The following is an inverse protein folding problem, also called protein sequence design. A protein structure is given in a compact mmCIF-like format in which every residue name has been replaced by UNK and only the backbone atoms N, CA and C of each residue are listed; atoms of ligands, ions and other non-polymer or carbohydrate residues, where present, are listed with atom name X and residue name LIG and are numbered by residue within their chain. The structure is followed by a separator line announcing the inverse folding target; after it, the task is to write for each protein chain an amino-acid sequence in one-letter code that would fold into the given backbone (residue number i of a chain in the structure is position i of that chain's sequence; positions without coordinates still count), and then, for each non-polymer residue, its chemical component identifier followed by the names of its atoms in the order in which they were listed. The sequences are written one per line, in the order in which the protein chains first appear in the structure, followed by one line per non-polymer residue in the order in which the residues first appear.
data_IF_185812753598
#
_entry.id   IF_185812753598
#
_cell.length_a   1.000
_cell.length_b   1.000
_cell.length_c   1.000
_cell.angle_alpha   90.00
_cell.angle_beta   90.00
_cell.angle_gamma   90.00
#
_symmetry.space_group_name_H-M   'P 1'
#
loop_
_entity.id
_entity.type
_entity.pdbx_description
1 polymer ?
#
# COMPACT_ATOMS: atom_id res chain seq x y z
N UNK A 1 47.64 17.61 -2.90
CA UNK A 1 46.94 16.66 -3.36
C UNK A 1 46.30 15.90 -2.01
N UNK A 2 44.83 15.96 -1.73
CA UNK A 2 44.04 15.02 -0.50
C UNK A 2 44.23 13.53 -0.71
N UNK A 3 45.27 12.83 -0.90
CA UNK A 3 45.29 11.31 -1.19
C UNK A 3 44.54 10.76 -0.16
N UNK A 4 44.40 10.91 1.23
CA UNK A 4 43.90 10.03 1.92
C UNK A 4 42.14 10.60 2.27
N UNK A 5 41.82 11.70 1.72
CA UNK A 5 40.34 11.89 1.54
C UNK A 5 39.48 10.51 1.19
N UNK A 6 38.56 10.22 1.90
CA UNK A 6 37.58 9.45 1.56
C UNK A 6 36.24 9.64 1.64
N UNK A 7 35.59 10.46 1.98
CA UNK A 7 34.54 10.88 2.44
C UNK A 7 34.63 13.03 2.00
N UNK A 8 33.74 13.28 0.85
CA UNK A 8 33.60 14.85 0.44
C UNK A 8 32.06 14.74 0.43
N UNK A 9 31.47 15.63 1.71
CA UNK A 9 30.34 16.04 1.87
C UNK A 9 30.18 17.38 1.04
N UNK A 10 29.74 17.87 0.08
CA UNK A 10 29.16 19.35 -0.20
C UNK A 10 27.48 19.68 -0.06
N UNK A 11 26.77 18.75 0.96
CA UNK A 11 25.52 18.97 1.23
C UNK A 11 25.48 20.60 1.49
N UNK A 12 24.16 20.96 0.55
CA UNK A 12 23.77 22.25 1.01
C UNK A 12 24.57 23.57 0.51
N UNK A 13 25.66 23.02 -0.40
CA UNK A 13 26.29 23.96 -0.24
C UNK A 13 25.87 24.60 -2.32
N UNK A 14 24.82 25.83 -1.45
CA UNK A 14 24.16 26.54 -2.48
C UNK A 14 23.98 27.30 -3.85
N UNK A 15 25.83 27.73 -3.77
CA UNK A 15 25.96 28.54 -4.94
C UNK A 15 27.09 27.38 -5.43
N UNK A 16 26.84 26.43 -5.47
CA UNK A 16 28.38 25.17 -6.67
C UNK A 16 27.19 25.41 -8.01
N UNK A 17 27.19 25.63 -8.88
CA UNK A 17 27.18 25.65 -10.00
C UNK A 17 27.50 24.58 -10.74
N UNK A 18 28.69 24.46 -10.86
CA UNK A 18 29.60 22.95 -10.89
C UNK A 18 30.58 22.49 -9.99
N UNK A 19 30.42 21.17 -10.06
CA UNK A 19 31.47 20.35 -9.41
C UNK A 19 32.77 21.09 -9.38
N UNK A 20 33.90 20.60 -8.02
CA UNK A 20 35.37 21.25 -8.61
C UNK A 20 35.61 19.54 -9.23
N UNK A 21 37.49 20.02 -10.27
CA UNK A 21 37.86 19.12 -10.36
C UNK A 21 38.32 17.62 -9.19
N UNK A 22 37.78 16.77 -9.39
CA UNK A 22 37.93 15.48 -8.98
C UNK A 22 38.88 14.68 -9.19
N UNK A 23 39.98 15.41 -9.72
CA UNK A 23 41.30 14.47 -10.73
C UNK A 23 42.48 14.41 -9.23
N UNK A 24 42.33 15.35 -8.27
CA UNK A 24 42.76 15.28 -7.19
C UNK A 24 42.53 14.12 -6.15
N UNK A 25 41.34 13.70 -5.96
CA UNK A 25 40.48 13.00 -4.82
C UNK A 25 40.64 11.13 -5.45
N UNK A 26 42.14 10.51 -5.78
CA UNK A 26 41.83 9.47 -6.13
C UNK A 26 41.39 8.02 -5.28
N UNK A 27 41.30 8.20 -3.90
CA UNK A 27 40.46 7.74 -2.63
C UNK A 27 39.30 7.94 -2.82
N UNK A 28 38.68 8.70 -3.11
CA UNK A 28 37.15 9.08 -2.97
C UNK A 28 36.32 7.87 -2.51
N UNK A 29 36.01 8.02 -1.49
CA UNK A 29 34.60 6.47 -1.49
C UNK A 29 33.40 6.90 -1.47
N UNK A 30 33.08 7.97 -0.66
CA UNK A 30 31.79 8.76 -0.68
C UNK A 30 31.51 9.83 -1.25
N UNK A 31 30.74 10.87 -1.56
CA UNK A 31 30.53 12.00 -2.42
C UNK A 31 28.94 12.47 -2.21
N UNK A 32 29.11 13.32 -1.29
CA UNK A 32 27.55 13.79 -0.80
C UNK A 32 27.64 15.60 -1.61
N UNK A 33 26.46 15.63 -2.15
CA UNK A 33 26.32 16.72 -3.02
C UNK A 33 24.53 17.09 -2.84
N UNK A 34 23.85 16.64 -1.85
CA UNK A 34 22.72 16.99 -1.44
C UNK A 34 22.43 18.32 -1.29
N UNK A 35 21.24 19.11 -1.39
CA UNK A 35 20.34 20.13 -1.27
C UNK A 35 21.44 21.20 -1.87
N UNK A 36 22.36 21.03 -3.26
CA UNK A 36 22.92 21.45 -4.10
C UNK A 36 22.24 22.33 -4.95
N UNK A 37 20.96 23.11 -4.84
CA UNK A 37 20.07 23.40 -5.26
C UNK A 37 20.91 24.09 -6.90
N UNK A 38 21.47 24.70 -6.96
CA UNK A 38 22.14 25.28 -7.98
C UNK A 38 22.79 25.03 -9.10
N UNK A 39 23.57 23.78 -8.33
CA UNK A 39 24.34 22.52 -9.17
C UNK A 39 23.22 22.22 -10.70
N UNK A 40 24.18 22.71 -11.65
CA UNK A 40 23.98 22.16 -13.15
C UNK A 40 24.87 21.23 -13.62
N UNK A 41 25.72 21.70 -13.13
CA UNK A 41 26.87 20.43 -14.25
C UNK A 41 27.60 20.01 -13.06
N UNK A 42 27.76 18.96 -13.53
CA UNK A 42 28.70 17.57 -12.93
C UNK A 42 30.07 17.59 -13.82
N UNK A 43 31.33 18.04 -13.22
CA UNK A 43 32.31 17.51 -13.71
C UNK A 43 32.74 16.38 -14.41
N UNK A 44 33.41 16.53 -15.54
CA UNK A 44 33.83 14.96 -15.82
C UNK A 44 35.01 14.39 -15.41
N UNK A 45 35.60 14.86 -14.50
CA UNK A 45 36.18 14.35 -13.95
C UNK A 45 35.99 13.47 -12.70
N UNK A 46 34.53 13.20 -12.42
CA UNK A 46 33.63 12.37 -11.72
C UNK A 46 34.04 10.66 -12.55
N UNK A 47 34.30 10.68 -13.67
CA UNK A 47 34.83 9.78 -14.01
C UNK A 47 36.38 8.77 -13.24
N UNK A 48 36.96 10.10 -13.11
CA UNK A 48 38.45 9.25 -12.82
C UNK A 48 38.41 8.92 -11.04
N UNK A 49 36.67 9.21 -10.42
CA UNK A 49 37.10 8.59 -8.98
C UNK A 49 36.76 6.82 -8.85
N UNK A 50 38.19 5.79 -9.05
CA UNK A 50 37.55 4.84 -9.44
C UNK A 50 37.27 3.92 -8.03
N UNK A 51 37.48 4.43 -6.94
CA UNK A 51 36.59 4.02 -5.51
C UNK A 51 35.99 4.47 -5.00
N UNK A 52 35.27 5.38 -5.82
CA UNK A 52 33.73 5.73 -5.48
C UNK A 52 32.44 4.64 -5.26
N UNK A 53 32.41 4.01 -4.22
CA UNK A 53 31.15 3.90 -3.60
C UNK A 53 29.75 4.13 -3.72
N UNK A 54 29.85 5.50 -3.11
CA UNK A 54 28.11 6.01 -3.06
C UNK A 54 28.49 7.41 -3.45
N UNK A 55 27.65 7.93 -4.49
CA UNK A 55 26.96 9.12 -4.79
C UNK A 55 26.01 9.54 -4.63
N UNK A 56 25.73 10.92 -3.71
CA UNK A 56 24.09 11.44 -3.48
C UNK A 56 24.75 12.77 -3.65
N UNK A 57 23.11 12.89 -4.58
CA UNK A 57 22.84 14.27 -5.56
C UNK A 57 21.69 14.45 -5.10
N UNK A 58 20.95 14.45 -3.96
CA UNK A 58 19.52 14.32 -3.70
C UNK A 58 19.15 15.59 -4.06
N UNK A 59 17.80 16.31 -4.35
CA UNK A 59 17.58 18.11 -4.61
C UNK A 59 19.09 18.73 -5.31
N UNK A 60 19.30 18.46 -6.13
CA UNK A 60 19.87 18.83 -6.84
C UNK A 60 18.84 19.18 -7.92
N UNK A 61 18.42 20.56 -7.80
CA UNK A 61 17.26 20.73 -8.35
C UNK A 61 17.46 21.57 -9.97
N UNK A 62 19.05 22.05 -10.17
CA UNK A 62 19.12 23.06 -11.31
C UNK A 62 19.78 21.64 -12.44
N UNK A 63 20.23 20.39 -11.88
CA UNK A 63 20.88 19.42 -12.84
C UNK A 63 20.17 18.89 -13.88
N UNK A 64 20.53 19.13 -14.95
CA UNK A 64 19.66 18.70 -15.91
C UNK A 64 20.32 17.41 -17.32
N UNK A 65 21.25 16.95 -16.72
CA UNK A 65 21.85 15.52 -17.21
C UNK A 65 23.24 15.40 -16.57
N UNK A 66 23.77 14.06 -16.40
CA UNK A 66 24.50 13.42 -15.65
C UNK A 66 25.84 13.63 -16.94
N UNK A 67 27.30 13.70 -16.60
CA UNK A 67 28.60 13.69 -18.03
C UNK A 67 28.53 11.92 -18.16
N UNK A 68 28.33 11.59 -19.31
CA UNK A 68 29.05 10.32 -19.65
C UNK A 68 30.09 9.66 -18.73
N UNK A 69 31.07 10.46 -18.55
CA UNK A 69 31.91 9.95 -17.40
C UNK A 69 31.57 9.04 -16.49
N UNK A 70 30.45 9.82 -15.95
CA UNK A 70 30.11 8.88 -14.79
C UNK A 70 29.69 7.29 -14.87
N UNK A 71 29.68 6.91 -16.58
CA UNK A 71 29.63 5.49 -16.42
C UNK A 71 30.96 4.28 -16.61
N UNK A 72 32.37 5.38 -16.11
CA UNK A 72 33.16 4.87 -15.67
C UNK A 72 33.75 4.52 -14.37
N UNK A 73 32.70 4.45 -13.42
CA UNK A 73 32.68 4.52 -12.02
C UNK A 73 32.07 3.18 -11.46
N UNK A 74 33.21 2.36 -11.86
CA UNK A 74 33.25 0.42 -11.93
C UNK A 74 33.06 0.47 -10.27
N UNK A 75 33.24 0.63 -9.38
CA UNK A 75 32.87 0.66 -7.40
C UNK A 75 31.55 1.25 -7.16
N UNK A 76 30.93 1.93 -7.71
CA UNK A 76 29.68 2.69 -7.57
C UNK A 76 28.60 1.73 -7.37
N UNK A 77 27.85 1.73 -5.88
CA UNK A 77 27.11 1.00 -5.40
C UNK A 77 25.90 1.49 -5.40
N UNK A 78 25.96 2.78 -4.46
CA UNK A 78 24.98 3.73 -4.64
C UNK A 78 24.88 4.94 -5.44
N UNK A 79 23.83 5.25 -6.16
CA UNK A 79 23.54 6.59 -6.69
C UNK A 79 22.32 6.79 -7.07
N UNK A 80 22.06 7.91 -5.60
CA UNK A 80 20.78 8.94 -5.41
C UNK A 80 20.44 9.95 -6.42
N UNK A 81 19.74 10.00 -6.99
CA UNK A 81 19.48 11.55 -7.76
C UNK A 81 18.21 12.09 -7.14
N UNK A 82 17.81 11.82 -6.55
CA UNK A 82 16.55 11.89 -5.35
C UNK A 82 16.11 13.40 -5.59
N UNK A 83 14.83 14.39 -6.18
CA UNK A 83 14.03 15.33 -6.39
C UNK A 83 15.23 16.30 -7.46
N UNK A 84 15.94 15.56 -8.29
CA UNK A 84 16.79 16.24 -9.32
C UNK A 84 15.81 16.49 -10.42
N UNK A 85 14.51 17.55 -10.30
CA UNK A 85 13.87 18.06 -11.21
C UNK A 85 13.92 18.21 -12.08
N UNK A 86 14.71 18.48 -12.71
CA UNK A 86 15.25 19.21 -14.39
C UNK A 86 15.99 18.22 -14.75
N UNK A 87 16.41 17.01 -14.54
CA UNK A 87 16.90 15.83 -14.88
C UNK A 87 16.02 15.12 -16.19
N UNK A 88 16.33 15.35 -17.16
CA UNK A 88 15.47 15.21 -18.04
C UNK A 88 15.93 13.50 -19.39
N UNK A 89 17.15 13.13 -19.22
CA UNK A 89 18.33 12.14 -19.76
C UNK A 89 18.53 11.27 -19.04
N UNK A 90 19.00 10.28 -18.88
CA UNK A 90 20.30 9.86 -18.25
C UNK A 90 21.38 8.76 -19.67
N UNK A 91 22.41 9.48 -19.25
CA UNK A 91 23.83 8.64 -20.12
C UNK A 91 23.37 7.43 -20.85
N UNK A 92 23.34 7.02 -22.06
CA UNK A 92 22.96 6.27 -22.92
C UNK A 92 23.91 4.68 -21.96
N UNK A 93 24.68 4.80 -21.97
CA UNK A 93 25.88 4.23 -21.39
C UNK A 93 25.89 3.77 -19.95
N UNK A 94 24.35 4.07 -19.00
CA UNK A 94 24.58 3.76 -17.68
C UNK A 94 24.67 3.07 -17.09
N UNK A 95 24.37 1.75 -18.13
CA UNK A 95 24.46 0.14 -17.67
C UNK A 95 25.93 -0.29 -17.42
N UNK A 96 26.99 0.52 -17.81
CA UNK A 96 28.11 0.67 -17.62
C UNK A 96 28.98 0.02 -15.47
N UNK A 97 27.61 0.48 -15.20
CA UNK A 97 27.91 0.52 -13.88
C UNK A 97 27.66 -0.64 -12.87
N UNK A 98 28.32 -1.52 -13.09
CA UNK A 98 28.34 -3.02 -13.04
C UNK A 98 28.39 -3.20 -11.71
N UNK A 99 28.76 -2.71 -10.58
CA UNK A 99 28.92 -2.95 -9.25
C UNK A 99 27.09 -2.31 -8.20
N UNK A 100 26.64 -1.10 -9.15
CA UNK A 100 25.40 -0.64 -8.68
C UNK A 100 24.41 -1.82 -8.63
N UNK A 101 24.58 -1.64 -7.13
CA UNK A 101 23.23 -2.07 -6.16
C UNK A 101 21.77 -1.47 -6.04
N UNK A 102 22.03 -0.28 -5.70
CA UNK A 102 20.79 0.81 -5.68
C UNK A 102 21.13 1.80 -6.79
N UNK A 103 20.03 2.19 -7.56
CA UNK A 103 19.49 3.36 -8.05
C UNK A 103 18.25 4.19 -7.81
N UNK A 104 18.42 5.11 -7.21
CA UNK A 104 17.13 5.98 -6.76
C UNK A 104 16.85 7.15 -7.38
N UNK A 105 15.75 7.54 -8.15
CA UNK A 105 15.07 8.37 -8.71
C UNK A 105 14.01 9.01 -8.16
N UNK A 106 13.71 9.28 -7.42
CA UNK A 106 12.64 9.89 -6.69
C UNK A 106 12.14 11.33 -7.15
N UNK A 107 11.44 11.80 -7.55
CA UNK A 107 10.83 12.87 -8.04
C UNK A 107 11.59 13.45 -9.16
N UNK A 108 11.84 12.76 -9.79
CA UNK A 108 12.86 12.99 -11.14
C UNK A 108 11.70 13.25 -12.12
N UNK A 109 10.89 14.70 -12.28
CA UNK A 109 9.88 14.90 -12.80
C UNK A 109 9.99 15.05 -14.25
N UNK A 110 11.13 15.61 -14.84
CA UNK A 110 11.51 15.66 -16.73
C UNK A 110 11.94 14.42 -17.01
N UNK A 111 12.39 13.16 -16.44
CA UNK A 111 12.78 11.80 -16.85
C UNK A 111 11.82 11.42 -17.99
N UNK A 112 12.09 11.19 -18.73
CA UNK A 112 10.83 10.49 -20.07
C UNK A 112 11.28 8.86 -20.37
N UNK A 113 12.51 8.57 -19.97
CA UNK A 113 12.80 7.33 -20.36
C UNK A 113 14.56 6.91 -19.71
N UNK A 114 14.43 5.66 -19.32
CA UNK A 114 15.43 5.21 -18.78
C UNK A 114 16.11 4.40 -20.06
N UNK A 115 17.63 4.25 -19.96
CA UNK A 115 17.92 4.20 -21.15
C UNK A 115 18.13 2.27 -21.09
N UNK A 116 17.88 1.73 -22.48
CA UNK A 116 18.32 0.65 -22.67
C UNK A 116 19.46 -0.26 -22.03
N UNK A 117 20.99 0.33 -21.79
CA UNK A 117 21.34 -0.06 -21.03
C UNK A 117 21.70 -0.69 -19.65
N UNK A 118 19.84 -0.40 -19.36
CA UNK A 118 19.75 -0.24 -17.58
C UNK A 118 19.94 -2.16 -17.29
N UNK A 119 19.67 -2.82 -18.38
CA UNK A 119 19.47 -4.31 -18.05
C UNK A 119 20.84 -5.04 -18.25
N UNK A 120 22.18 -4.41 -18.35
CA UNK A 120 23.82 -4.42 -18.00
C UNK A 120 24.11 -4.60 -16.38
N UNK A 121 23.34 -3.86 -15.52
CA UNK A 121 23.81 -3.74 -14.58
C UNK A 121 22.96 -5.05 -13.38
N UNK A 122 24.23 -5.65 -14.11
CA UNK A 122 24.06 -7.23 -13.25
C UNK A 122 23.94 -7.07 -11.97
N UNK A 123 24.37 -6.57 -11.13
CA UNK A 123 24.59 -6.20 -9.73
C UNK A 123 23.01 -5.25 -8.87
N UNK A 124 22.44 -4.78 -9.84
CA UNK A 124 21.62 -3.87 -9.24
C UNK A 124 20.33 -5.00 -8.69
N UNK A 125 20.06 -4.52 -7.38
CA UNK A 125 18.93 -4.80 -6.51
C UNK A 125 17.90 -4.28 -6.12
N UNK A 126 18.00 -3.18 -6.10
CA UNK A 126 17.02 -1.94 -5.61
C UNK A 126 17.24 -0.70 -6.66
N UNK A 127 16.05 -0.79 -7.81
CA UNK A 127 15.82 0.41 -8.37
C UNK A 127 14.26 0.69 -7.82
N UNK A 128 14.66 2.02 -8.01
CA UNK A 128 13.51 2.92 -7.22
C UNK A 128 13.33 4.48 -8.59
N UNK A 129 11.71 4.94 -9.19
CA UNK A 129 11.44 5.34 -9.79
C UNK A 129 10.16 6.05 -8.90
N UNK A 130 10.33 6.73 -8.04
CA UNK A 130 9.11 7.23 -7.74
C UNK A 130 8.90 8.74 -8.17
N UNK A 131 7.51 8.91 -7.97
CA UNK A 131 7.11 10.40 -8.72
C UNK A 131 7.78 10.76 -10.63
N UNK A 132 8.25 9.58 -10.63
CA UNK A 132 8.93 10.45 -12.11
C UNK A 132 7.72 10.80 -13.09
N UNK A 133 6.30 11.26 -13.35
CA UNK A 133 5.39 11.76 -13.80
C UNK A 133 5.66 11.83 -15.55
N UNK A 134 6.80 11.99 -16.03
CA UNK A 134 6.84 11.96 -17.38
C UNK A 134 7.43 10.54 -17.97
N UNK A 135 7.62 9.57 -16.83
CA UNK A 135 8.09 8.54 -17.67
C UNK A 135 7.15 7.58 -18.33
N UNK A 136 7.55 7.39 -19.48
CA UNK A 136 6.32 6.68 -20.28
C UNK A 136 6.49 5.20 -20.44
N UNK A 137 7.91 4.52 -20.29
CA UNK A 137 8.05 3.11 -20.16
C UNK A 137 9.35 2.64 -19.32
N UNK A 138 8.98 1.56 -19.38
CA UNK A 138 10.45 0.88 -18.60
C UNK A 138 10.86 0.29 -19.70
N UNK A 139 12.15 0.18 -19.96
CA UNK A 139 12.49 -0.51 -21.31
C UNK A 139 12.92 -2.19 -21.21
N UNK A 140 12.74 -2.82 -22.20
CA UNK A 140 12.84 -4.56 -22.02
C UNK A 140 14.11 -5.30 -21.93
N UNK A 141 15.01 -4.50 -21.91
CA UNK A 141 16.09 -5.16 -21.10
C UNK A 141 16.04 -5.27 -19.69
N UNK A 142 15.18 -4.04 -18.55
CA UNK A 142 14.93 -4.67 -17.16
C UNK A 142 14.78 -6.27 -16.83
N UNK A 143 14.02 -7.19 -17.68
CA UNK A 143 13.78 -8.70 -17.63
C UNK A 143 15.24 -9.59 -17.48
N UNK A 144 16.55 -8.33 -17.90
CA UNK A 144 18.22 -9.75 -17.64
C UNK A 144 17.87 -9.00 -16.46
N UNK A 145 18.25 -8.58 -15.23
CA UNK A 145 18.32 -7.99 -13.92
C UNK A 145 17.73 -9.03 -13.27
N UNK A 146 18.57 -10.05 -13.01
CA UNK A 146 18.24 -11.02 -12.36
C UNK A 146 18.61 -11.14 -10.38
N UNK A 147 19.38 -10.42 -10.18
CA UNK A 147 19.49 -9.83 -8.71
C UNK A 147 18.12 -8.53 -8.51
N UNK A 148 17.87 -8.22 -9.09
CA UNK A 148 16.71 -6.97 -8.56
C UNK A 148 15.46 -7.45 -7.85
N UNK A 149 15.51 -7.18 -6.22
CA UNK A 149 14.56 -7.67 -5.77
C UNK A 149 13.18 -6.81 -5.19
N UNK A 150 14.15 -5.37 -5.22
CA UNK A 150 13.19 -4.07 -5.30
C UNK A 150 12.76 -3.30 -6.61
N UNK A 151 11.58 -3.21 -7.17
CA UNK A 151 11.44 -2.34 -7.99
C UNK A 151 9.92 -1.45 -7.90
N UNK A 152 9.98 -0.27 -7.48
CA UNK A 152 8.99 0.90 -7.39
C UNK A 152 9.22 1.73 -8.42
N UNK A 153 8.31 2.08 -9.41
CA UNK A 153 8.04 2.91 -10.35
C UNK A 153 6.58 3.69 -9.79
N UNK A 154 6.52 3.92 -8.47
CA UNK A 154 4.96 4.38 -7.86
C UNK A 154 4.83 5.89 -8.51
N UNK A 155 3.88 6.53 -8.65
CA UNK A 155 3.63 7.98 -8.98
C UNK A 155 4.24 7.98 -10.17
N UNK A 156 4.93 6.97 -11.23
CA UNK A 156 4.58 7.35 -12.50
C UNK A 156 3.58 6.97 -13.13
N UNK A 157 2.66 7.98 -13.82
CA UNK A 157 1.46 8.40 -14.23
C UNK A 157 1.07 8.02 -15.50
N UNK A 158 2.43 8.78 -16.24
CA UNK A 158 2.67 8.77 -17.63
C UNK A 158 2.77 7.41 -18.22
N UNK A 159 3.01 6.07 -17.37
CA UNK A 159 3.74 4.99 -17.49
C UNK A 159 2.69 4.34 -18.20
N UNK A 160 2.79 3.99 -19.50
CA UNK A 160 1.54 2.99 -20.48
C UNK A 160 1.55 1.49 -20.09
N UNK A 161 2.50 1.33 -20.18
CA UNK A 161 2.66 -0.41 -19.57
C UNK A 161 3.49 -0.63 -18.99
N UNK A 162 3.55 -2.47 -18.41
CA UNK A 162 4.72 -2.91 -17.47
C UNK A 162 4.93 -3.87 -18.53
N UNK A 163 6.79 -3.85 -18.85
CA UNK A 163 7.05 -4.65 -19.98
C UNK A 163 6.68 -6.35 -19.92
N UNK A 164 6.17 -6.91 -20.89
CA UNK A 164 6.60 -8.23 -21.15
C UNK A 164 7.80 -9.20 -20.17
N UNK A 165 8.87 -8.38 -20.91
CA UNK A 165 10.48 -8.86 -19.64
C UNK A 165 10.22 -8.82 -17.69
N UNK A 166 9.25 -8.05 -17.69
CA UNK A 166 9.54 -8.30 -16.13
C UNK A 166 9.37 -9.46 -15.55
N UNK A 167 8.92 -10.76 -16.46
CA UNK A 167 8.82 -11.99 -15.81
C UNK A 167 9.79 -12.05 -15.81
N UNK A 168 11.05 -11.96 -16.52
CA UNK A 168 12.37 -12.28 -15.98
C UNK A 168 13.53 -11.61 -14.60
N UNK A 169 12.72 -11.26 -13.88
CA UNK A 169 13.33 -10.35 -13.16
C UNK A 169 12.98 -11.49 -11.85
N UNK A 170 13.26 -12.58 -12.25
CA UNK A 170 13.22 -14.42 -11.64
C UNK A 170 13.52 -14.11 -9.54
N UNK A 171 14.38 -13.17 -9.19
CA UNK A 171 15.08 -12.64 -7.77
C UNK A 171 13.61 -11.35 -7.15
N UNK A 172 12.91 -10.37 -8.11
CA UNK A 172 12.08 -9.57 -7.66
C UNK A 172 11.37 -10.46 -6.46
N UNK A 173 11.27 -9.60 -5.33
CA UNK A 173 10.30 -9.90 -4.14
C UNK A 173 9.81 -8.48 -3.88
N UNK A 174 9.96 -7.39 -4.21
CA UNK A 174 8.75 -6.69 -4.18
C UNK A 174 8.31 -5.41 -5.20
N UNK A 175 7.04 -5.48 -5.85
CA UNK A 175 6.56 -4.37 -6.95
C UNK A 175 5.72 -3.48 -6.61
N UNK A 176 6.29 -1.95 -6.68
CA UNK A 176 5.25 -1.13 -6.05
C UNK A 176 5.26 -0.42 -7.89
N UNK A 177 3.61 -0.72 -8.05
CA UNK A 177 2.93 0.27 -8.63
C UNK A 177 1.97 1.60 -8.76
N UNK A 178 1.73 1.77 -7.34
CA UNK A 178 0.89 2.32 -6.95
C UNK A 178 0.93 3.87 -7.80
N UNK A 179 -0.06 4.43 -7.75
CA UNK A 179 -0.31 5.77 -8.60
C UNK A 179 -0.03 5.86 -10.74
N UNK A 180 0.17 4.97 -10.87
CA UNK A 180 0.23 4.89 -12.14
C UNK A 180 -1.17 4.69 -12.96
N UNK A 181 -1.24 5.75 -13.32
CA UNK A 181 -2.38 6.26 -14.24
C UNK A 181 -3.16 5.85 -15.56
N UNK A 182 -2.02 5.22 -15.77
CA UNK A 182 -2.38 4.57 -17.30
C UNK A 182 -2.25 3.07 -18.15
N UNK A 183 -1.80 2.49 -16.18
CA UNK A 183 -1.42 0.95 -16.73
C UNK A 183 -2.76 0.09 -16.59
N UNK A 184 -3.47 -0.22 -17.61
CA UNK A 184 -4.58 -0.53 -18.32
C UNK A 184 -4.59 -2.31 -17.78
N UNK A 185 -3.62 -3.53 -17.92
CA UNK A 185 -3.24 -4.66 -17.63
C UNK A 185 -1.90 -4.68 -17.00
N UNK A 186 -1.31 -5.48 -16.41
CA UNK A 186 -0.26 -6.39 -15.90
C UNK A 186 0.07 -7.38 -17.22
N UNK A 187 1.10 -7.63 -17.89
CA UNK A 187 2.01 -8.63 -18.73
C UNK A 187 1.41 -10.06 -17.87
N UNK A 188 1.04 -10.72 -18.69
CA UNK A 188 1.01 -12.22 -18.80
C UNK A 188 2.35 -12.73 -17.85
N UNK A 189 3.20 -12.75 -17.97
CA UNK A 189 4.83 -13.25 -17.39
C UNK A 189 5.02 -12.51 -15.80
N UNK A 190 3.59 -11.67 -15.48
CA UNK A 190 3.92 -11.68 -14.30
C UNK A 190 4.04 -12.88 -13.39
N UNK A 191 3.39 -13.75 -13.63
CA UNK A 191 3.04 -15.00 -13.22
C UNK A 191 4.61 -15.41 -13.07
N UNK A 192 5.30 -15.20 -13.61
CA UNK A 192 7.10 -15.82 -13.46
C UNK A 192 7.99 -15.53 -12.32
N UNK A 193 6.83 -14.36 -11.82
CA UNK A 193 8.06 -13.54 -10.43
C UNK A 193 8.05 -15.19 -9.33
N UNK A 194 8.37 -15.88 -9.00
CA UNK A 194 8.36 -17.08 -7.97
C UNK A 194 8.62 -16.46 -6.50
N UNK A 195 9.53 -15.75 -6.32
CA UNK A 195 10.14 -14.96 -5.70
C UNK A 195 9.05 -13.71 -4.86
N UNK A 196 8.30 -13.32 -5.46
CA UNK A 196 7.50 -11.89 -5.21
C UNK A 196 6.67 -11.87 -4.43
N UNK A 197 6.49 -11.60 -2.65
CA UNK A 197 5.94 -11.51 -2.12
C UNK A 197 4.82 -10.06 -1.44
N UNK A 198 5.51 -9.23 -2.40
CA UNK A 198 4.61 -8.01 -2.57
C UNK A 198 4.38 -7.31 -3.63
N UNK A 199 3.39 -7.18 -3.74
CA UNK A 199 2.70 -6.57 -5.70
C UNK A 199 1.57 -5.53 -5.22
N UNK A 200 1.87 -4.76 -5.23
CA UNK A 200 0.85 -3.47 -5.40
C UNK A 200 0.52 -2.68 -6.53
N UNK A 201 -0.73 -1.90 -6.49
CA UNK A 201 -1.29 -1.48 -7.86
C UNK A 201 -1.95 -0.37 -7.47
N UNK A 202 -2.22 0.41 -6.10
CA UNK A 202 -3.04 1.29 -5.50
C UNK A 202 -2.56 2.36 -6.01
N UNK A 203 -4.54 2.41 -6.07
CA UNK A 203 -5.05 3.82 -6.90
C UNK A 203 -4.56 3.67 -8.47
N UNK A 204 -4.57 2.73 -9.33
CA UNK A 204 -4.38 2.83 -10.55
C UNK A 204 -5.91 2.55 -11.42
N UNK A 205 -6.27 3.93 -11.71
CA UNK A 205 -7.76 3.74 -11.95
C UNK A 205 -8.36 3.25 -13.27
N UNK A 206 -6.70 3.14 -14.35
CA UNK A 206 -7.04 2.37 -15.41
C UNK A 206 -7.05 0.95 -15.25
N UNK A 207 -6.83 0.53 -14.30
CA UNK A 207 -6.90 -0.51 -13.83
C UNK A 207 -8.11 -1.47 -14.10
N UNK A 208 -8.35 -2.30 -15.01
CA UNK A 208 -10.05 -2.89 -15.35
C UNK A 208 -9.91 -4.41 -15.37
N UNK A 209 -8.72 -4.93 -15.06
CA UNK A 209 -8.44 -6.65 -14.87
C UNK A 209 -7.92 -6.60 -14.52
N UNK A 210 -7.82 -7.89 -13.77
CA UNK A 210 -6.20 -8.52 -13.08
C UNK A 210 -6.41 -9.63 -14.05
N UNK A 211 -5.35 -9.99 -14.37
CA UNK A 211 -4.86 -11.26 -15.15
C UNK A 211 -4.73 -12.86 -14.61
N UNK A 212 -5.08 -14.22 -14.76
CA UNK A 212 -5.15 -15.53 -14.09
C UNK A 212 -3.98 -15.96 -14.41
N UNK A 213 -2.87 -14.96 -14.29
CA UNK A 213 -0.94 -15.36 -14.49
C UNK A 213 -0.84 -15.21 -13.11
N UNK A 214 -1.75 -14.28 -11.90
CA UNK A 214 -1.67 -13.88 -10.65
C UNK A 214 -1.25 -14.79 -9.48
N UNK A 215 -2.33 -15.88 -9.85
CA UNK A 215 -2.20 -17.53 -9.08
C UNK A 215 -0.92 -17.90 -9.56
N UNK A 216 -0.19 -17.21 -10.32
CA UNK A 216 1.05 -18.41 -10.38
C UNK A 216 2.14 -18.33 -9.24
N UNK A 217 1.80 -16.62 -8.74
CA UNK A 217 2.59 -16.09 -7.63
C UNK A 217 2.57 -16.48 -6.11
N UNK A 218 3.65 -17.90 -6.35
CA UNK A 218 2.98 -19.18 -5.28
C UNK A 218 3.85 -18.23 -3.92
N UNK A 219 4.48 -17.64 -3.98
CA UNK A 219 5.26 -16.44 -2.59
C UNK A 219 4.59 -15.06 -2.20
N UNK A 220 3.61 -14.90 -2.89
CA UNK A 220 2.75 -13.64 -2.65
C UNK A 220 2.11 -13.54 -1.10
N UNK A 221 2.57 -12.77 -0.39
CA UNK A 221 1.61 -12.59 0.70
C UNK A 221 1.21 -10.74 0.57
N UNK A 222 0.90 -10.25 0.16
CA UNK A 222 0.24 -9.17 0.11
C UNK A 222 -0.04 -8.41 -1.60
N UNK A 223 -1.52 -8.39 -1.70
CA UNK A 223 -1.43 -8.11 -3.05
C UNK A 223 -2.57 -6.36 -2.52
N UNK A 224 -2.45 -5.39 -3.14
CA UNK A 224 -2.43 -4.46 -2.97
C UNK A 224 -3.21 -3.56 -4.18
N UNK A 225 -4.51 -3.70 -4.40
CA UNK A 225 -5.16 -3.30 -5.15
C UNK A 225 -6.37 -1.88 -4.73
N UNK A 226 -6.03 -1.32 -4.03
CA UNK A 226 -6.89 -0.34 -3.50
C UNK A 226 -7.12 0.64 -4.44
N UNK A 227 -8.67 0.96 -4.99
CA UNK A 227 -8.48 2.41 -5.84
C UNK A 227 -8.50 2.22 -7.45
N UNK A 228 -8.54 0.89 -7.58
CA UNK A 228 -8.38 0.23 -9.30
C UNK A 228 -9.99 0.19 -9.58
N UNK A 229 -9.91 0.20 -10.64
CA UNK A 229 -11.30 -0.06 -11.53
C UNK A 229 -11.35 -1.53 -11.83
N UNK A 230 -11.21 -2.72 -11.29
CA UNK A 230 -10.77 -4.08 -11.14
C UNK A 230 -12.70 -4.21 -11.18
N UNK A 231 -12.61 -4.99 -12.06
CA UNK A 231 -14.64 -5.51 -12.23
C UNK A 231 -14.68 -6.67 -11.23
N UNK A 232 -13.99 -7.74 -11.95
CA UNK A 232 -13.69 -9.16 -11.45
C UNK A 232 -12.28 -9.80 -10.80
N UNK A 233 -12.60 -10.18 -9.53
CA UNK A 233 -10.64 -10.75 -8.99
C UNK A 233 -11.06 -12.16 -9.76
N UNK A 234 -9.83 -12.27 -10.68
CA UNK A 234 -9.98 -13.81 -11.05
C UNK A 234 -9.75 -15.07 -10.03
N UNK A 235 -10.48 -16.35 -10.33
CA UNK A 235 -10.21 -17.48 -9.46
C UNK A 235 -9.08 -17.55 -9.38
N UNK A 236 -8.18 -17.74 -10.22
CA UNK A 236 -6.83 -18.17 -9.69
C UNK A 236 -5.87 -17.22 -8.42
N UNK A 237 -6.61 -16.16 -8.05
CA UNK A 237 -6.20 -15.51 -6.61
C UNK A 237 -6.14 -16.77 -5.12
N UNK A 238 -7.73 -17.70 -5.40
CA UNK A 238 -7.67 -18.18 -4.20
C UNK A 238 -6.53 -19.74 -4.52
N UNK A 239 -5.50 -19.96 -5.40
CA UNK A 239 -4.13 -20.55 -5.39
C UNK A 239 -3.48 -19.86 -4.47
N UNK A 240 -3.49 -18.86 -3.92
CA UNK A 240 -2.59 -18.04 -3.25
C UNK A 240 -2.03 -18.39 -1.96
N UNK A 241 -1.71 -19.89 -1.95
CA UNK A 241 -1.89 -20.39 -0.33
C UNK A 241 -1.25 -19.59 0.87
N UNK A 242 0.12 -18.40 0.35
CA UNK A 242 0.51 -17.89 1.06
C UNK A 242 -0.22 -16.77 1.34
N UNK A 243 -0.81 -15.90 0.96
CA UNK A 243 -1.76 -14.07 0.83
C UNK A 243 -2.51 -13.97 2.05
N UNK A 244 -0.87 -13.16 2.75
CA UNK A 244 -1.81 -12.47 4.37
C UNK A 244 -2.21 -11.31 3.91
N UNK A 245 -2.52 -11.08 3.05
CA UNK A 245 -3.07 -9.78 3.12
C UNK A 245 -3.51 -9.34 1.33
N UNK A 246 -5.31 -9.41 1.32
CA UNK A 246 -5.54 -8.75 0.11
C UNK A 246 -6.74 -7.68 0.42
N UNK A 247 -6.08 -6.18 -0.50
CA UNK A 247 -7.27 -5.42 -0.68
C UNK A 247 -7.55 -4.75 -1.72
N UNK A 248 -8.42 -4.60 -1.70
CA UNK A 248 -9.48 -3.99 -2.79
C UNK A 248 -10.13 -3.12 -2.57
N UNK A 249 -9.95 -1.83 -1.19
CA UNK A 249 -10.75 -0.82 -0.99
C UNK A 249 -10.67 -0.10 -1.93
N UNK A 250 -12.31 0.73 -1.86
CA UNK A 250 -12.31 1.78 -2.79
C UNK A 250 -12.34 1.05 -4.27
N UNK A 251 -12.90 -0.31 -4.65
CA UNK A 251 -12.81 -0.80 -5.59
C UNK A 251 -14.14 -0.38 -6.13
N UNK A 252 -14.67 0.71 -6.39
CA UNK A 252 -16.37 0.68 -6.51
C UNK A 252 -16.65 -0.04 -7.95
N UNK A 253 -15.93 -0.55 -8.62
CA UNK A 253 -16.73 -0.80 -9.69
C UNK A 253 -16.19 -2.55 -9.75
N UNK A 254 -16.08 -3.21 -8.48
CA UNK A 254 -15.96 -4.73 -8.23
C UNK A 254 -17.42 -5.08 -8.22
N UNK A 255 -17.76 -6.05 -9.13
CA UNK A 255 -18.96 -6.67 -9.42
C UNK A 255 -18.51 -8.33 -8.81
N UNK A 256 -17.86 -8.65 -8.49
CA UNK A 256 -17.56 -10.22 -8.53
C UNK A 256 -15.84 -10.65 -7.72
N UNK A 257 -16.49 -11.30 -6.69
CA UNK A 257 -15.28 -11.74 -5.52
C UNK A 257 -15.64 -13.16 -6.01
N UNK A 258 -14.53 -13.97 -6.30
CA UNK A 258 -14.78 -15.81 -6.68
C UNK A 258 -14.39 -16.34 -5.08
N UNK A 259 -15.73 -17.24 -5.28
CA UNK A 259 -15.71 -18.28 -3.90
C UNK A 259 -14.31 -18.96 -3.34
N UNK A 260 -13.42 -18.92 -4.36
CA UNK A 260 -12.23 -19.46 -4.67
C UNK A 260 -11.74 -18.65 -3.67
N UNK A 261 -11.53 -17.71 -3.31
CA UNK A 261 -11.09 -16.34 -2.17
C UNK A 261 -11.19 -17.00 -1.18
N UNK A 262 -12.30 -18.01 -0.33
CA UNK A 262 -12.15 -18.78 0.49
C UNK A 262 -11.54 -20.05 0.83
N UNK A 263 -10.85 -20.16 -0.02
CA UNK A 263 -9.82 -21.10 -0.17
C UNK A 263 -8.04 -20.59 0.44
N UNK A 264 -8.59 -19.21 0.57
CA UNK A 264 -7.06 -18.83 0.91
C UNK A 264 -6.29 -18.97 2.86
N UNK A 265 -6.15 -20.36 2.99
CA UNK A 265 -5.87 -20.83 4.03
C UNK A 265 -5.13 -19.88 5.20
N UNK A 266 -4.20 -18.56 4.15
CA UNK A 266 -3.50 -18.02 4.89
C UNK A 266 -3.68 -16.56 5.38
N UNK A 267 -4.92 -16.02 4.83
CA UNK A 267 -5.24 -14.83 4.60
C UNK A 267 -5.70 -14.39 6.05
N UNK A 268 -5.24 -13.47 6.67
CA UNK A 268 -5.66 -12.85 8.27
C UNK A 268 -6.15 -11.44 8.09
N UNK A 269 -5.84 -10.23 7.08
CA UNK A 269 -6.23 -8.93 6.45
C UNK A 269 -6.99 -9.59 5.16
N UNK A 270 -8.22 -9.01 5.36
CA UNK A 270 -9.26 -8.67 4.03
C UNK A 270 -9.44 -7.80 4.37
N UNK A 271 -9.49 -6.69 3.11
CA UNK A 271 -10.02 -5.34 3.06
C UNK A 271 -11.20 -4.89 1.80
N UNK A 272 -12.21 -4.97 1.07
CA UNK A 272 -12.70 -5.13 0.38
C UNK A 272 -14.36 -3.51 0.35
N UNK A 273 -14.39 -3.09 -0.41
CA UNK A 273 -15.15 -2.55 -0.76
C UNK A 273 -16.47 -2.88 -1.43
N UNK A 274 -17.62 -2.97 -1.40
CA UNK A 274 -18.72 -3.60 -2.11
C UNK A 274 -19.29 -2.36 -2.89
N UNK A 275 -19.16 -2.56 -4.32
CA UNK A 275 -19.59 -1.52 -5.18
C UNK A 275 -21.19 -1.88 -5.73
N UNK A 276 -21.69 -0.81 -6.24
CA UNK A 276 -23.55 -0.77 -6.33
C UNK A 276 -24.12 -2.63 -6.04
N UNK A 277 -23.78 -2.89 -6.95
CA UNK A 277 -24.07 -4.54 -7.32
C UNK A 277 -23.75 -5.53 -5.74
N UNK A 278 -22.51 -5.23 -5.68
CA UNK A 278 -21.41 -5.95 -4.48
C UNK A 278 -22.58 -6.55 -3.36
N UNK A 279 -22.14 -7.79 -3.22
CA UNK A 279 -23.51 -8.54 -1.66
C UNK A 279 -22.27 -9.39 -1.10
N UNK A 280 -22.46 -9.69 0.06
CA UNK A 280 -21.84 -10.21 1.05
C UNK A 280 -21.59 -11.55 0.64
N UNK A 281 -20.44 -12.30 0.21
CA UNK A 281 -20.69 -13.88 -0.36
C UNK A 281 -20.61 -14.66 1.41
N UNK A 282 -20.90 -15.86 0.67
CA UNK A 282 -20.96 -17.20 2.22
C UNK A 282 -19.45 -17.56 2.29
N UNK A 283 -18.87 -17.65 1.48
CA UNK A 283 -17.64 -18.09 1.46
C UNK A 283 -16.83 -17.57 2.33
N UNK A 284 -16.93 -15.82 2.89
CA UNK A 284 -16.29 -15.48 3.88
C UNK A 284 -16.38 -16.54 5.42
N UNK A 285 -17.10 -17.03 5.41
CA UNK A 285 -17.18 -17.98 6.63
C UNK A 285 -15.68 -19.46 6.71
N UNK A 286 -15.23 -19.48 5.39
CA UNK A 286 -14.20 -20.33 5.50
C UNK A 286 -12.89 -19.85 5.16
N UNK A 287 -12.53 -18.24 5.73
CA UNK A 287 -11.68 -17.86 5.90
C UNK A 287 -11.17 -17.72 7.13
N UNK A 288 -11.29 -19.10 8.00
CA UNK A 288 -10.93 -19.26 9.71
C UNK A 288 -9.63 -18.65 10.11
N UNK A 289 -8.81 -18.36 9.31
CA UNK A 289 -7.57 -17.51 9.84
C UNK A 289 -7.57 -15.56 10.07
N UNK A 290 -8.42 -15.32 9.49
CA UNK A 290 -8.86 -13.92 9.40
C UNK A 290 -9.02 -12.84 10.41
N UNK A 291 -8.46 -12.03 10.99
CA UNK A 291 -7.72 -11.62 11.96
C UNK A 291 -8.57 -10.23 11.85
N UNK A 292 -8.61 -9.87 10.51
CA UNK A 292 -8.81 -8.44 9.92
C UNK A 292 -10.08 -8.46 8.82
N UNK A 293 -11.06 -8.04 8.84
CA UNK A 293 -12.28 -7.74 8.23
C UNK A 293 -12.63 -6.51 7.85
N UNK A 294 -12.29 -5.72 6.84
CA UNK A 294 -13.19 -4.03 7.05
C UNK A 294 -13.17 -4.19 5.52
N UNK A 295 -15.00 -3.75 5.78
CA UNK A 295 -15.88 -3.64 4.66
C UNK A 295 -15.86 -2.19 4.23
N UNK A 296 -15.07 -1.19 4.88
CA UNK A 296 -15.36 0.19 4.82
C UNK A 296 -15.74 0.54 3.51
N UNK A 297 -17.06 1.48 3.52
CA UNK A 297 -17.26 2.50 2.15
C UNK A 297 -18.23 1.79 1.48
N UNK A 298 -18.60 0.67 1.81
CA UNK A 298 -19.58 -0.25 1.37
C UNK A 298 -20.82 0.09 1.32
N UNK A 299 -21.27 1.32 0.54
CA UNK A 299 -22.53 2.04 0.52
C UNK A 299 -23.65 1.17 0.19
N UNK A 300 -23.44 0.47 -0.48
CA UNK A 300 -25.01 -0.50 -1.33
C UNK A 300 -25.43 -1.75 -0.34
N UNK A 301 -24.14 -1.65 0.54
CA UNK A 301 -24.37 -3.15 1.30
C UNK A 301 -25.11 -3.01 1.97
N UNK A 302 -26.66 -3.98 1.93
CA UNK A 302 -27.58 -3.87 3.18
C UNK A 302 -27.56 -4.81 3.90
N UNK A 303 -27.13 -6.06 4.05
CA UNK A 303 -27.07 -7.46 5.20
C UNK A 303 -25.97 -8.00 4.69
N UNK A 304 -25.08 -8.33 5.87
CA UNK A 304 -23.91 -9.61 5.73
C UNK A 304 -24.48 -10.76 5.75
N UNK A 305 -24.17 -11.78 5.39
CA UNK A 305 -24.27 -13.28 5.57
C UNK A 305 -24.58 -14.12 6.76
N UNK A 306 -24.99 -14.83 7.31
CA UNK A 306 -24.88 -15.38 8.24
C UNK A 306 -23.40 -16.29 9.06
N UNK A 307 -22.61 -16.65 7.95
CA UNK A 307 -21.57 -17.47 7.63
C UNK A 307 -19.82 -15.96 8.22
N UNK A 308 -20.44 -15.17 8.38
CA UNK A 308 -19.16 -14.07 9.75
C UNK A 308 -19.42 -14.60 10.41
N UNK A 309 -20.40 -15.43 11.23
CA UNK A 309 -20.15 -16.16 12.85
C UNK A 309 -19.21 -16.84 12.38
N UNK A 310 -18.72 -17.52 11.48
CA UNK A 310 -17.69 -18.72 11.55
C UNK A 310 -16.37 -18.28 11.26
N UNK A 311 -15.52 -16.67 11.47
CA UNK A 311 -14.63 -16.43 11.30
C UNK A 311 -14.38 -16.43 12.91
N UNK A 312 -13.77 -17.23 13.48
CA UNK A 312 -13.48 -17.84 14.47
C UNK A 312 -12.23 -17.08 15.03
N UNK A 313 -10.98 -16.41 14.58
CA UNK A 313 -10.44 -15.75 14.58
C UNK A 313 -10.66 -14.30 14.78
N UNK A 314 -11.49 -13.63 14.05
CA UNK A 314 -11.53 -12.39 13.62
C UNK A 314 -11.41 -11.35 15.28
N UNK A 315 -10.67 -10.54 14.96
CA UNK A 315 -10.71 -9.47 16.17
C UNK A 315 -10.56 -8.55 15.99
N UNK A 316 -10.54 -7.48 14.61
CA UNK A 316 -11.48 -6.68 13.86
C UNK A 316 -12.51 -6.76 12.80
N UNK A 317 -13.96 -6.00 12.97
CA UNK A 317 -15.11 -6.25 11.95
C UNK A 317 -14.75 -4.23 11.75
N UNK A 318 -15.05 -4.06 10.53
CA UNK A 318 -15.05 -2.47 10.19
C UNK A 318 -16.12 -2.33 9.18
N UNK A 319 -17.13 -1.39 9.07
CA UNK A 319 -18.53 -1.60 8.47
C UNK A 319 -18.42 -0.15 8.40
N UNK A 320 -17.46 1.10 7.96
CA UNK A 320 -17.51 2.04 8.04
C UNK A 320 -18.01 3.27 6.87
N UNK A 321 -19.13 3.76 6.88
CA UNK A 321 -19.94 4.42 5.95
C UNK A 321 -21.02 3.31 5.08
N UNK A 322 -20.96 2.26 5.58
CA UNK A 322 -21.94 1.26 5.41
C UNK A 322 -23.14 1.72 4.98
N UNK A 323 -23.73 3.02 4.31
CA UNK A 323 -24.81 3.42 4.66
C UNK A 323 -25.89 2.95 3.73
N UNK A 324 -26.35 1.79 3.27
CA UNK A 324 -27.55 0.66 3.35
C UNK A 324 -27.53 -0.16 4.08
N UNK A 325 -26.56 -0.58 5.10
CA UNK A 325 -26.79 -1.92 6.07
C UNK A 325 -27.73 -1.48 7.47
N UNK A 326 -29.06 -2.36 6.73
CA UNK A 326 -30.14 -2.53 7.62
C UNK A 326 -29.96 -2.95 8.87
N UNK A 327 -29.34 -4.41 9.04
CA UNK A 327 -29.11 -5.04 10.00
C UNK A 327 -28.18 -5.95 9.77
N UNK A 328 -27.51 -6.23 11.05
CA UNK A 328 -26.05 -7.14 11.06
C UNK A 328 -27.38 -8.76 11.61
N UNK A 329 -26.34 -9.67 10.90
CA UNK A 329 -26.65 -11.14 11.30
C UNK A 329 -26.61 -11.48 13.00
N UNK A 330 -27.56 -12.65 13.44
CA UNK A 330 -27.14 -12.45 14.97
C UNK A 330 -26.31 -13.60 14.92
N UNK A 331 -25.02 -14.24 13.87
CA UNK A 331 -23.96 -14.52 14.24
C UNK A 331 -23.31 -14.03 14.57
N UNK A 332 -22.79 -12.65 14.26
CA UNK A 332 -21.91 -11.92 14.95
C UNK A 332 -21.59 -12.33 16.34
N UNK A 333 -22.35 -12.74 17.30
CA UNK A 333 -22.79 -12.64 18.56
C UNK A 333 -21.28 -14.21 18.34
N UNK A 334 -21.37 -14.97 17.65
CA UNK A 334 -20.44 -16.66 17.59
C UNK A 334 -18.83 -15.81 17.37
N UNK A 335 -18.44 -14.78 17.34
CA UNK A 335 -17.21 -13.88 17.15
C UNK A 335 -16.49 -13.79 18.11
N UNK A 336 -16.22 -14.99 18.54
CA UNK A 336 -15.63 -15.13 20.07
C UNK A 336 -14.34 -15.24 20.59
N UNK A 337 -13.44 -14.55 19.36
CA UNK A 337 -12.43 -13.10 19.61
C UNK A 337 -12.51 -11.87 18.90
N UNK A 338 -13.33 -11.34 18.50
CA UNK A 338 -13.65 -10.07 18.35
C UNK A 338 -13.64 -9.06 19.09
N UNK A 339 -12.65 -8.07 18.91
CA UNK A 339 -12.06 -7.14 19.96
C UNK A 339 -12.78 -5.60 19.28
N UNK A 340 -12.76 -5.55 18.56
CA UNK A 340 -13.07 -4.23 17.56
C UNK A 340 -14.34 -4.49 16.61
N UNK A 341 -15.72 -3.88 17.02
CA UNK A 341 -16.36 -3.83 15.82
C UNK A 341 -16.80 -2.35 15.98
N UNK A 342 -16.60 -2.12 14.38
CA UNK A 342 -16.73 -0.39 14.13
C UNK A 342 -17.63 -0.64 13.09
N UNK A 343 -18.76 0.55 12.92
CA UNK A 343 -19.65 0.87 12.47
C UNK A 343 -20.17 1.96 12.10
N UNK A 344 -19.18 3.13 12.56
CA UNK A 344 -19.46 4.52 12.52
C UNK A 344 -20.44 4.85 10.78
N UNK A 345 -21.14 5.87 10.86
CA UNK A 345 -21.70 6.40 9.52
C UNK A 345 -23.17 5.22 8.78
N UNK A 346 -23.59 4.21 9.75
CA UNK A 346 -24.29 3.24 9.15
C UNK A 346 -25.92 3.35 9.39
N UNK A 347 -25.99 4.10 8.42
CA UNK A 347 -27.22 5.66 8.72
C UNK A 347 -28.64 4.68 8.34
N UNK A 348 -28.39 3.48 7.92
CA UNK A 348 -30.23 2.39 8.13
C UNK A 348 -29.92 1.51 9.00
N UNK A 349 -28.81 0.94 10.17
CA UNK A 349 -28.80 0.43 10.65
C UNK A 349 -30.02 0.51 11.62
N UNK A 350 -30.77 -0.58 11.93
CA UNK A 350 -31.67 -0.33 13.26
C UNK A 350 -31.77 -1.27 14.17
N UNK A 351 -30.03 -1.78 14.23
CA UNK A 351 -30.34 -2.99 15.69
C UNK A 351 -29.12 -3.10 15.48
N UNK A 352 -28.55 -3.20 17.13
CA UNK A 352 -26.98 -4.15 17.11
C UNK A 352 -27.36 -5.33 17.62
N UNK A 353 -27.55 -6.41 17.30
CA UNK A 353 -27.51 -7.68 17.79
C UNK A 353 -26.78 -8.30 18.71
N UNK A 354 -26.85 -9.68 19.32
CA UNK A 354 -25.72 -9.98 20.37
C UNK A 354 -24.24 -10.37 20.26
N UNK A 355 -23.61 -9.27 21.11
CA UNK A 355 -22.48 -9.19 20.83
C UNK A 355 -21.42 -9.98 21.64
N UNK A 356 -20.00 -11.13 20.95
CA UNK A 356 -19.00 -11.49 22.24
C UNK A 356 -18.99 -10.91 22.98
N UNK A 357 -18.44 -11.61 24.23
CA UNK A 357 -18.22 -10.99 25.86
C UNK A 357 -16.93 -10.79 25.38
N UNK A 358 -16.07 -11.13 24.24
CA UNK A 358 -14.50 -10.78 23.95
C UNK A 358 -14.42 -8.88 23.38
N UNK A 359 -15.54 -8.21 23.16
CA UNK A 359 -15.62 -7.22 22.82
C UNK A 359 -14.60 -6.00 23.55
N UNK A 360 -14.08 -5.32 23.08
CA UNK A 360 -13.33 -4.24 24.27
C UNK A 360 -13.86 -3.19 23.97
N UNK A 361 -14.08 -2.84 22.45
CA UNK A 361 -14.47 -1.57 21.35
C UNK A 361 -15.80 -1.42 20.95
N UNK A 362 -17.24 -0.87 20.95
CA UNK A 362 -17.85 -0.84 20.27
C UNK A 362 -17.77 0.40 19.50
N UNK A 363 -17.62 0.88 18.67
CA UNK A 363 -17.89 2.28 17.68
C UNK A 363 -19.38 2.09 17.11
N UNK A 364 -20.35 3.28 16.89
CA UNK A 364 -20.97 3.13 15.80
C UNK A 364 -21.73 4.65 16.04
N UNK A 365 -20.65 5.77 15.44
CA UNK A 365 -21.38 6.89 15.42
C UNK A 365 -22.10 7.67 14.66
N UNK A 366 -22.85 8.28 14.24
CA UNK A 366 -23.79 8.11 12.79
C UNK A 366 -24.69 7.52 12.65
N UNK A 367 -25.24 6.65 13.36
CA UNK A 367 -25.91 5.57 12.79
C UNK A 367 -27.66 6.17 13.63
N UNK A 368 -27.87 7.23 12.23
CA UNK A 368 -29.01 7.64 13.01
C UNK A 368 -30.31 6.92 12.95
N UNK A 369 -30.35 5.88 12.05
CA UNK A 369 -31.44 5.11 12.27
C UNK A 369 -32.04 3.91 13.19
N UNK A 370 -30.57 3.64 14.11
CA UNK A 370 -30.36 2.90 14.86
C UNK A 370 -31.15 3.06 16.36
N UNK A 371 -31.98 2.18 16.29
CA UNK A 371 -33.26 2.30 17.48
C UNK A 371 -33.21 1.15 18.94
N UNK A 372 -32.06 0.06 18.53
CA UNK A 372 -31.76 -0.39 19.81
C UNK A 372 -30.24 -1.06 19.57
N UNK A 373 -29.96 -1.56 20.77
CA UNK A 373 -28.86 -1.99 21.27
C UNK A 373 -29.05 -3.47 21.84
N UNK A 374 -28.14 -4.19 22.10
CA UNK A 374 -28.35 -5.85 22.73
C UNK A 374 -27.82 -5.80 24.46
N UNK A 375 -28.27 -6.24 25.07
CA UNK A 375 -28.03 -5.79 26.29
C UNK A 375 -26.39 -5.73 26.55
N UNK A 376 -26.06 -4.85 26.94
CA UNK A 376 -24.31 -5.09 27.25
C UNK A 376 -23.83 -5.24 28.59
N UNK A 377 -24.79 -6.18 29.39
CA UNK A 377 -24.14 -6.56 30.88
C UNK A 377 -23.43 -7.57 30.53
N UNK A 378 -23.04 -8.50 29.51
CA UNK A 378 -22.11 -9.78 29.26
C UNK A 378 -20.88 -8.79 28.60
N UNK A 379 -20.97 -8.02 28.81
CA UNK A 379 -19.40 -6.95 27.86
C UNK A 379 -18.52 -6.75 28.93
N UNK A 380 -18.48 -7.56 29.54
CA UNK A 380 -17.35 -7.32 31.06
C UNK A 380 -16.40 -6.96 30.81
N UNK A 381 -16.09 -6.51 29.35
CA UNK A 381 -14.33 -6.03 28.95
C UNK A 381 -14.31 -4.88 28.47
N UNK A 382 -15.83 -4.41 27.84
CA UNK A 382 -15.71 -3.58 27.06
C UNK A 382 -15.15 -2.45 27.55
N UNK A 383 -14.43 -1.21 27.02
CA UNK A 383 -13.79 -0.60 27.26
C UNK A 383 -14.11 1.10 26.91
N UNK A 384 -14.22 0.79 25.30
CA UNK A 384 -14.73 2.02 24.59
C UNK A 384 -16.40 1.59 23.79
N UNK A 385 -17.67 2.40 24.49
CA UNK A 385 -18.57 2.65 24.13
C UNK A 385 -18.64 4.33 22.97
N UNK A 386 -19.18 4.20 21.68
CA UNK A 386 -19.45 5.43 20.58
C UNK A 386 -20.60 4.91 20.54
N UNK A 387 -21.65 5.90 20.32
CA UNK A 387 -22.86 5.92 19.76
C UNK A 387 -23.25 6.98 19.28
N UNK A 388 -22.41 8.19 19.06
CA UNK A 388 -22.57 9.62 19.15
C UNK A 388 -23.21 10.18 18.15
N UNK A 389 -24.38 10.78 18.36
CA UNK A 389 -25.52 11.14 16.71
C UNK A 389 -25.99 9.65 16.84
N UNK A 390 -26.38 8.85 17.38
CA UNK A 390 -27.59 7.68 17.37
C UNK A 390 -28.70 8.63 17.45
N UNK A 391 -29.27 9.21 16.61
CA UNK A 391 -30.70 9.69 17.17
C UNK A 391 -32.55 9.55 17.78
N UNK A 392 -32.21 7.94 17.06
CA UNK A 392 -33.40 7.57 17.32
C UNK A 392 -33.49 6.50 18.55
N UNK A 393 -31.87 6.23 19.00
CA UNK A 393 -31.72 4.93 20.31
C UNK A 393 -32.83 5.98 21.28
N UNK A 394 -32.96 4.90 22.20
CA UNK A 394 -34.02 5.27 23.44
C UNK A 394 -33.12 4.83 24.78
N UNK A 395 -32.70 3.60 24.97
CA UNK A 395 -31.85 2.81 26.11
C UNK A 395 -30.69 2.29 25.67
N UNK A 396 -29.84 1.46 26.43
CA UNK A 396 -29.02 0.65 26.72
C UNK A 396 -28.71 0.29 27.66
N UNK A 397 -29.27 -1.04 27.27
CA UNK A 397 -29.55 -1.96 28.78
C UNK A 397 -27.91 -2.34 28.97
N UNK A 398 -28.17 -2.70 30.65
CA UNK A 398 -27.05 -3.55 31.14
C UNK A 398 -25.89 -2.59 31.29
N UNK A 399 -25.83 -1.14 31.23
CA UNK A 399 -24.94 -0.14 30.81
C UNK A 399 -24.26 -0.33 32.44
N UNK A 400 -25.11 -0.32 33.39
CA UNK A 400 -24.40 -0.03 34.80
C UNK A 400 -23.39 -0.97 35.10
N UNK A 401 -23.35 -2.26 34.27
CA UNK A 401 -22.61 -3.65 34.92
C UNK A 401 -21.38 -3.60 33.87
N UNK A 402 -21.03 -2.61 33.25
CA UNK A 402 -19.82 -2.55 32.78
C UNK A 402 -18.70 -1.87 33.47
N UNK A 403 -18.15 -2.52 33.97
CA UNK A 403 -16.82 -2.64 35.10
C UNK A 403 -15.95 -1.54 34.61
N UNK A 404 -15.19 -2.46 33.40
CA UNK A 404 -14.38 -2.02 32.59
C UNK A 404 -14.57 -0.94 31.56
N UNK A 405 -15.64 -0.25 31.94
CA UNK A 405 -16.00 1.04 30.84
C UNK A 405 -15.13 2.02 31.10
N UNK A 406 -14.20 2.82 30.51
CA UNK A 406 -13.56 3.50 30.71
C UNK A 406 -13.24 4.99 29.29
N UNK A 407 -14.51 4.70 28.24
CA UNK A 407 -14.74 5.36 27.62
C UNK A 407 -15.95 5.47 27.14
N UNK A 408 -17.18 6.04 27.17
CA UNK A 408 -18.30 6.39 26.98
C UNK A 408 -18.80 7.90 26.11
N UNK A 409 -18.85 7.63 24.88
CA UNK A 409 -19.86 8.69 24.14
C UNK A 409 -21.09 8.87 23.33
N UNK A 410 -22.06 9.38 24.12
CA UNK A 410 -23.32 9.55 23.72
C UNK A 410 -24.02 10.90 23.43
N UNK A 411 -23.06 11.95 22.75
CA UNK A 411 -23.64 13.10 22.18
C UNK A 411 -24.26 12.84 21.17
N UNK A 412 -25.49 13.92 20.95
CA UNK A 412 -26.03 13.95 20.19
C UNK A 412 -27.34 12.67 19.95
N UNK A 413 -27.40 11.91 21.64
CA UNK A 413 -29.12 10.94 21.36
C UNK A 413 -29.61 11.79 21.75
N UNK A 414 -30.77 11.94 20.72
CA UNK A 414 -31.80 13.19 21.30
C UNK A 414 -32.76 12.29 22.27
N UNK A 415 -33.26 10.95 21.78
CA UNK A 415 -34.07 10.30 22.21
C UNK A 415 -33.73 9.23 23.79
N UNK A 416 -32.53 9.26 23.92
CA UNK A 416 -31.84 8.48 25.29
C UNK A 416 -32.52 9.26 26.38
N UNK A 417 -33.21 8.39 27.35
CA UNK A 417 -34.27 8.56 28.50
C UNK A 417 -33.23 9.50 29.23
N UNK A 418 -34.11 10.39 30.17
CA UNK A 418 -33.07 11.24 31.50
C UNK A 418 -32.74 9.83 32.64
N UNK A 419 -33.62 8.98 32.61
CA UNK A 419 -33.25 7.54 33.54
C UNK A 419 -32.57 7.02 33.33
N UNK A 420 -31.57 6.96 31.75
CA UNK A 420 -29.59 6.15 31.50
C UNK A 420 -28.71 7.45 32.24
N UNK A 421 -29.32 8.74 32.24
CA UNK A 421 -28.34 9.88 32.83
C UNK A 421 -28.29 9.72 34.22
N UNK A 422 -29.40 9.34 34.80
CA UNK A 422 -29.34 8.98 36.32
C UNK A 422 -28.68 8.12 37.06
N UNK A 423 -28.80 6.89 35.99
CA UNK A 423 -28.26 5.36 36.14
C UNK A 423 -27.00 5.56 36.17
N UNK A 424 -26.18 6.65 35.06
CA UNK A 424 -24.65 7.32 35.07
C UNK A 424 -23.62 7.57 36.28
N UNK A 425 -24.53 8.33 37.18
CA UNK A 425 -24.22 9.11 38.28
C UNK A 425 -24.68 8.60 39.42
N UNK A 426 -25.18 7.08 39.79
CA UNK A 426 -24.84 6.48 40.95
C UNK A 426 -24.09 5.00 40.67
#
# INVERSE_FOLDING_TARGET
KLDRLKVLDLSHCLYIITTPDFASLPNLVKLVLDGCDSLSELDRSIGDLKELVTLSMKGCGSLTELPDSICKLNSLENLSLDHCRNISTLPKLLGNLMSLRKLSLVWCTLLEELPESIGKMTSLEELILECSWMLKKIPDSIGILNKLQHLSVKGCTSLEEVPDSIGGLVSLEILILDYCTNIKVLPSSIGNLKNLYKLSLNYCPSLEELSCSIGKLQSLKELLLDGCQIRKVPYSVGSLKKLYRLSLAHCLSLEEVPDSIGELESLKELILTFGENGTMPDWIGRLRALDVLILDGSASLRKLSDSIGELTNLRLLSLEESRSLEQLPSSIGSLCRLEQLILNGCQKLQSIPQLPSTLVALIANGCAALETICDVSDLLVLKELHLEECTRLVEIAGLEKLKSLSVLRLWGCKHLSSHLMVRLCM
#
